data_IF_649726608413
#
_entry.id   IF_649726608413
#
_cell.length_a   1.000
_cell.length_b   1.000
_cell.length_c   1.000
_cell.angle_alpha   90.00
_cell.angle_beta   90.00
_cell.angle_gamma   90.00
#
_symmetry.space_group_name_H-M   'P 1'
#
loop_
_entity.id
_entity.type
_entity.pdbx_description
1 polymer ?
#
# COMPACT_ATOMS: atom_id res chain seq x y z
N UNK A 1 35.50 -1.10 -16.17
CA UNK A 1 34.42 -0.43 -15.45
C UNK A 1 34.73 0.67 -14.68
N UNK A 2 34.02 1.81 -15.05
CA UNK A 2 34.58 2.67 -13.92
C UNK A 2 33.72 3.02 -12.82
N UNK A 3 34.56 2.94 -11.55
CA UNK A 3 34.23 3.42 -10.10
C UNK A 3 34.20 4.38 -9.23
N UNK A 4 32.62 5.03 -8.78
CA UNK A 4 32.46 5.72 -8.18
C UNK A 4 32.42 5.82 -7.01
N UNK A 5 32.98 5.91 -5.47
CA UNK A 5 32.85 5.99 -4.27
C UNK A 5 31.77 7.25 -3.82
N UNK A 6 31.15 7.22 -3.26
CA UNK A 6 29.73 7.50 -2.31
C UNK A 6 30.08 7.05 -1.08
N UNK A 7 29.86 8.28 -0.44
CA UNK A 7 29.92 8.18 1.07
C UNK A 7 28.65 8.76 2.07
N UNK A 8 28.20 8.11 2.84
CA UNK A 8 26.58 8.29 3.33
C UNK A 8 26.67 8.07 5.06
N UNK A 9 26.35 9.17 5.31
CA UNK A 9 26.25 8.88 6.81
C UNK A 9 25.28 8.05 7.41
N UNK A 10 25.57 7.06 8.46
CA UNK A 10 24.35 6.20 9.29
C UNK A 10 24.83 6.20 10.41
N UNK A 11 24.04 6.01 11.98
CA UNK A 11 24.05 5.73 13.22
C UNK A 11 24.90 4.84 12.80
N UNK A 12 25.67 4.82 14.42
CA UNK A 12 26.82 3.60 14.13
C UNK A 12 26.43 2.32 14.28
N UNK A 13 25.36 2.31 15.37
CA UNK A 13 24.77 1.15 15.90
C UNK A 13 24.41 0.43 14.54
N UNK A 14 23.39 1.09 13.41
CA UNK A 14 22.87 0.58 12.29
C UNK A 14 24.06 -0.17 11.35
N UNK A 15 25.13 0.33 11.64
CA UNK A 15 26.27 -0.05 10.68
C UNK A 15 27.12 -1.20 11.21
N UNK A 16 26.79 -1.36 12.78
CA UNK A 16 27.64 -2.57 12.88
C UNK A 16 26.87 -3.60 12.46
N UNK A 17 25.26 -3.90 12.78
CA UNK A 17 24.41 -4.63 12.87
C UNK A 17 24.04 -4.93 11.14
N UNK A 18 24.35 -3.67 10.24
CA UNK A 18 24.61 -4.06 8.60
C UNK A 18 25.92 -5.22 8.48
N UNK A 19 26.95 -4.55 9.16
CA UNK A 19 28.66 -5.13 8.84
C UNK A 19 28.15 -7.06 9.63
N UNK A 20 27.26 -6.91 10.38
CA UNK A 20 27.12 -8.38 11.19
C UNK A 20 26.57 -9.36 10.26
N UNK A 21 25.86 -8.81 9.67
CA UNK A 21 24.34 -9.17 8.53
C UNK A 21 25.07 -9.97 7.41
N UNK A 22 26.16 -8.71 6.77
CA UNK A 22 26.63 -9.11 5.70
C UNK A 22 27.87 -10.22 6.02
N UNK A 23 28.53 -10.04 7.11
CA UNK A 23 29.41 -11.25 7.42
C UNK A 23 28.81 -12.31 7.69
N UNK A 24 27.67 -12.85 8.46
CA UNK A 24 26.88 -14.01 8.28
C UNK A 24 26.18 -14.84 6.71
N UNK A 25 26.37 -13.45 6.34
CA UNK A 25 25.48 -13.99 4.09
C UNK A 25 27.02 -14.07 3.75
N UNK A 26 28.49 -13.65 4.29
CA UNK A 26 29.35 -13.85 3.77
C UNK A 26 29.67 -13.49 2.14
N UNK A 27 28.74 -11.99 2.28
CA UNK A 27 29.08 -10.76 1.38
C UNK A 27 29.75 -9.97 1.92
N UNK A 28 30.26 -8.71 0.88
CA UNK A 28 30.86 -7.23 1.17
C UNK A 28 29.61 -6.21 1.50
N UNK A 29 29.91 -5.48 2.63
CA UNK A 29 28.65 -4.42 2.30
C UNK A 29 28.85 -3.47 0.80
N UNK A 30 29.58 -3.48 0.36
CA UNK A 30 29.49 -2.80 -0.79
C UNK A 30 28.62 -3.40 -1.89
N UNK A 31 28.98 -4.77 -2.20
CA UNK A 31 28.50 -5.61 -3.05
C UNK A 31 27.03 -5.80 -2.29
N UNK A 32 26.17 -5.83 -1.19
CA UNK A 32 25.11 -6.00 -0.66
C UNK A 32 24.15 -5.03 -1.38
N UNK A 33 24.85 -3.58 -1.14
CA UNK A 33 24.13 -2.33 -1.12
C UNK A 33 24.28 -1.87 -2.94
N UNK A 34 24.80 -2.56 -3.14
CA UNK A 34 24.73 -2.31 -4.93
C UNK A 34 24.15 -3.26 -5.64
N UNK A 35 23.98 -4.64 -4.36
CA UNK A 35 22.45 -5.77 -5.41
C UNK A 35 21.69 -4.92 -5.54
N UNK A 36 21.40 -4.65 -3.79
CA UNK A 36 20.14 -4.09 -3.22
C UNK A 36 19.70 -2.23 -4.15
N UNK A 37 20.85 -1.80 -4.36
CA UNK A 37 20.02 -0.95 -5.55
C UNK A 37 19.81 -0.96 -7.01
N UNK A 38 20.66 -2.01 -6.97
CA UNK A 38 19.99 -2.75 -8.69
C UNK A 38 18.37 -3.15 -8.15
N UNK A 39 18.37 -4.01 -7.80
CA UNK A 39 17.25 -4.58 -7.14
C UNK A 39 15.93 -3.20 -7.13
N UNK A 40 16.30 -2.64 -6.74
CA UNK A 40 15.51 -1.13 -7.02
C UNK A 40 15.28 -0.19 -8.12
N UNK A 41 16.19 -0.26 -8.93
CA UNK A 41 16.19 0.03 -10.04
C UNK A 41 15.76 -0.71 -10.78
N UNK A 42 15.90 -2.23 -11.19
CA UNK A 42 15.11 -3.11 -11.77
C UNK A 42 13.53 -3.66 -11.51
N UNK A 43 13.22 -3.07 -10.16
CA UNK A 43 11.46 -3.50 -9.71
C UNK A 43 11.70 -2.10 -8.66
N UNK A 44 11.30 -1.16 -9.53
CA UNK A 44 11.06 0.45 -8.34
C UNK A 44 9.62 -0.34 -7.57
N UNK A 45 9.87 -0.37 -6.13
CA UNK A 45 8.52 -0.77 -5.29
C UNK A 45 8.16 0.50 -5.41
N UNK A 46 6.71 1.28 -5.90
CA UNK A 46 6.48 2.72 -5.97
C UNK A 46 5.96 2.61 -4.54
N UNK A 47 6.61 3.64 -3.58
CA UNK A 47 6.77 4.16 -2.76
C UNK A 47 5.02 4.63 -2.09
N UNK A 48 4.47 4.88 -2.90
CA UNK A 48 2.78 5.06 -2.94
C UNK A 48 2.45 4.74 -4.29
N UNK A 49 1.69 3.48 -4.18
CA UNK A 49 0.77 3.42 -5.08
C UNK A 49 -0.76 3.52 -4.64
N UNK A 50 -1.65 3.91 -5.53
CA UNK A 50 -2.87 3.85 -5.40
C UNK A 50 -3.88 3.19 -6.21
N UNK A 51 -4.93 2.66 -6.37
CA UNK A 51 -5.31 1.50 -7.20
C UNK A 51 -6.97 0.79 -7.02
N UNK A 52 -7.41 0.36 -7.98
CA UNK A 52 -8.55 -0.15 -7.61
C UNK A 52 -9.07 -1.37 -7.40
N UNK A 53 -9.84 -2.08 -6.77
CA UNK A 53 -9.72 -2.86 -6.53
C UNK A 53 -11.18 -3.80 -7.52
N UNK A 54 -10.78 -5.13 -7.99
CA UNK A 54 -11.11 -5.85 -9.30
C UNK A 54 -11.53 -6.97 -8.63
N UNK A 55 -12.79 -7.61 -8.73
CA UNK A 55 -13.35 -8.98 -8.59
C UNK A 55 -13.77 -9.51 -9.98
N UNK A 56 -12.81 -10.50 -9.76
CA UNK A 56 -13.51 -11.12 -11.64
C UNK A 56 -13.83 -12.92 -10.89
N UNK A 57 -15.23 -12.97 -11.82
CA UNK A 57 -15.73 -14.09 -11.45
C UNK A 57 -15.14 -15.21 -12.45
N UNK A 58 -14.42 -16.44 -12.03
CA UNK A 58 -14.34 -17.54 -12.74
C UNK A 58 -15.00 -18.74 -12.64
N UNK A 59 -15.88 -18.69 -13.62
CA UNK A 59 -17.37 -19.36 -13.94
C UNK A 59 -16.71 -21.49 -14.22
N UNK A 60 -15.35 -21.99 -14.28
CA UNK A 60 -14.77 -22.80 -14.06
C UNK A 60 -14.73 -23.58 -13.10
N UNK A 61 -14.31 -22.53 -12.12
CA UNK A 61 -13.86 -22.85 -10.54
C UNK A 61 -14.93 -22.33 -9.58
N UNK A 62 -16.09 -22.34 -10.23
CA UNK A 62 -16.90 -21.23 -9.49
C UNK A 62 -16.41 -20.80 -8.08
N UNK A 63 -15.68 -19.82 -8.57
CA UNK A 63 -14.97 -18.82 -7.72
C UNK A 63 -14.33 -17.72 -7.82
N UNK A 64 -14.39 -16.76 -7.23
CA UNK A 64 -14.17 -15.41 -7.49
C UNK A 64 -12.15 -15.05 -7.49
N UNK A 65 -11.28 -14.15 -7.92
CA UNK A 65 -10.64 -13.65 -7.71
C UNK A 65 -9.85 -12.25 -7.19
N UNK A 66 -9.58 -11.52 -6.71
CA UNK A 66 -9.60 -10.56 -5.64
C UNK A 66 -7.93 -10.12 -6.24
N UNK A 67 -8.24 -8.51 -7.42
CA UNK A 67 -7.08 -8.35 -7.36
C UNK A 67 -6.81 -6.60 -7.50
N UNK A 68 -5.62 -6.05 -7.15
CA UNK A 68 -5.74 -4.40 -7.34
C UNK A 68 -5.12 -4.34 -8.48
N UNK A 69 -6.02 -3.36 -9.37
CA UNK A 69 -5.28 -2.86 -10.48
C UNK A 69 -4.77 -1.10 -10.24
N UNK A 70 -3.50 -1.42 -9.94
CA UNK A 70 -2.33 -0.10 -10.06
C UNK A 70 -2.84 1.09 -11.44
N UNK A 71 -1.90 2.10 -10.48
CA UNK A 71 -2.11 3.57 -11.41
C UNK A 71 -0.68 3.46 -12.34
N UNK A 72 0.05 2.32 -12.31
CA UNK A 72 0.48 2.30 -13.39
C UNK A 72 0.56 1.00 -14.47
N UNK A 73 -0.45 0.65 -14.21
CA UNK A 73 -1.27 -0.18 -15.17
C UNK A 73 -0.91 -2.05 -14.73
N UNK A 74 -0.32 -1.95 -13.78
CA UNK A 74 0.14 -3.48 -12.99
C UNK A 74 -1.28 -4.05 -12.40
N UNK A 75 -1.63 -5.23 -12.32
CA UNK A 75 -2.42 -5.91 -11.67
C UNK A 75 -1.97 -7.03 -10.74
N UNK A 76 -2.23 -6.19 -9.38
CA UNK A 76 -1.78 -7.39 -8.34
C UNK A 76 -2.92 -8.32 -7.64
N UNK A 77 -2.50 -9.33 -7.62
CA UNK A 77 -3.70 -10.25 -6.83
C UNK A 77 -3.26 -10.41 -6.04
N UNK A 78 -4.45 -10.18 -5.38
CA UNK A 78 -4.62 -10.03 -3.39
C UNK A 78 -4.87 -11.48 -3.23
N UNK A 79 -6.24 -12.21 -3.29
CA UNK A 79 -6.67 -13.17 -3.10
C UNK A 79 -7.09 -13.90 -4.15
N UNK A 80 -6.88 -15.48 -4.15
CA UNK A 80 -7.70 -16.55 -5.30
C UNK A 80 -8.37 -17.16 -4.73
N UNK A 81 -9.25 -18.27 -5.02
CA UNK A 81 -10.22 -18.73 -5.06
C UNK A 81 -11.50 -18.50 -3.88
N UNK A 82 -11.31 -17.46 -4.20
CA UNK A 82 -12.71 -16.46 -3.16
C UNK A 82 -14.07 -17.02 -3.06
N UNK A 83 -14.15 -17.44 -1.76
CA UNK A 83 -15.61 -18.06 -2.08
C UNK A 83 -16.88 -16.53 -2.37
N UNK A 84 -18.01 -17.07 -3.05
CA UNK A 84 -19.25 -16.13 -2.66
C UNK A 84 -19.10 -15.79 -1.68
N UNK A 85 -19.84 -16.36 -0.30
CA UNK A 85 -19.90 -16.57 0.94
C UNK A 85 -18.78 -15.48 1.50
N UNK A 86 -17.66 -15.61 1.06
CA UNK A 86 -16.51 -14.38 1.69
C UNK A 86 -17.07 -12.76 1.27
N UNK A 87 -17.08 -13.03 0.00
CA UNK A 87 -17.18 -11.75 -0.87
C UNK A 87 -18.62 -10.63 -0.28
N UNK A 88 -19.45 -11.78 0.04
CA UNK A 88 -21.15 -11.30 0.76
C UNK A 88 -20.68 -10.67 1.95
N UNK A 89 -19.97 -11.35 3.09
CA UNK A 89 -19.00 -11.22 4.20
C UNK A 89 -18.50 -10.19 4.28
N UNK A 90 -17.76 -9.64 3.51
CA UNK A 90 -16.72 -8.55 3.37
C UNK A 90 -17.60 -7.30 3.27
N UNK A 91 -18.92 -7.20 2.35
CA UNK A 91 -19.48 -6.39 1.57
C UNK A 91 -20.33 -5.06 2.64
N UNK A 92 -20.90 -6.64 3.09
CA UNK A 92 -21.88 -6.31 4.56
C UNK A 92 -20.86 -5.26 6.03
N UNK A 93 -19.38 -5.92 5.92
CA UNK A 93 -18.34 -5.12 6.52
C UNK A 93 -17.99 -4.03 6.17
N UNK A 94 -17.79 -3.94 5.01
CA UNK A 94 -17.81 -2.50 4.25
C UNK A 94 -18.37 -1.68 4.47
N UNK A 95 -20.17 -1.88 4.29
CA UNK A 95 -21.41 -1.21 4.52
C UNK A 95 -21.40 -0.54 5.44
N UNK A 96 -21.04 -1.59 6.69
CA UNK A 96 -21.18 -0.83 8.12
C UNK A 96 -19.89 -0.26 8.39
N UNK A 97 -18.99 -0.21 8.01
CA UNK A 97 -18.50 0.81 8.50
C UNK A 97 -18.12 2.25 7.70
N UNK A 98 -18.58 2.40 6.35
CA UNK A 98 -19.11 3.47 5.42
C UNK A 98 -19.98 4.05 5.84
N UNK A 99 -20.93 3.48 7.08
CA UNK A 99 -22.48 3.92 7.92
C UNK A 99 -21.57 4.45 8.93
N UNK A 100 -20.62 3.95 9.79
CA UNK A 100 -20.20 4.75 10.86
C UNK A 100 -19.31 5.72 10.21
N UNK A 101 -18.58 5.63 9.85
CA UNK A 101 -17.83 7.11 9.17
C UNK A 101 -18.66 7.87 8.94
N UNK A 102 -20.04 7.66 8.17
CA UNK A 102 -20.89 8.52 7.61
C UNK A 102 -21.93 9.40 8.75
N UNK A 103 -21.81 8.25 9.55
CA UNK A 103 -22.52 8.90 11.18
C UNK A 103 -21.42 9.88 12.37
N UNK A 104 -20.47 9.29 12.27
CA UNK A 104 -19.19 9.77 13.01
C UNK A 104 -19.24 11.92 12.49
N UNK A 105 -19.35 11.84 11.19
CA UNK A 105 -18.58 13.00 10.47
C UNK A 105 -20.48 13.38 10.33
N UNK A 106 -21.03 13.24 10.86
CA UNK A 106 -22.46 13.96 10.59
C UNK A 106 -23.05 14.43 9.38
N UNK A 107 -22.91 12.99 8.30
CA UNK A 107 -23.24 13.15 7.04
C UNK A 107 -24.57 12.74 7.03
N UNK A 108 -25.43 13.27 6.42
CA UNK A 108 -26.99 12.82 6.13
C UNK A 108 -27.32 12.82 5.00
N UNK A 109 -26.69 13.26 3.79
CA UNK A 109 -26.62 13.05 2.24
C UNK A 109 -25.45 12.33 1.65
N UNK A 110 -25.79 11.32 0.57
CA UNK A 110 -25.30 10.55 0.11
C UNK A 110 -24.46 12.20 -1.28
N UNK A 111 -22.86 11.74 -0.85
CA UNK A 111 -22.34 13.25 -1.57
C UNK A 111 -21.92 14.44 -0.91
N UNK A 112 -22.35 14.55 0.30
CA UNK A 112 -22.08 15.93 1.11
C UNK A 112 -20.92 15.72 1.92
N UNK A 113 -20.45 17.27 1.75
CA UNK A 113 -19.40 17.14 2.58
C UNK A 113 -19.29 17.65 4.15
N UNK A 114 -19.02 17.04 5.23
CA UNK A 114 -19.20 17.90 6.53
C UNK A 114 -18.54 19.26 6.28
N UNK A 115 -18.99 20.53 6.69
CA UNK A 115 -18.68 21.80 6.89
C UNK A 115 -18.56 22.30 8.54
N UNK A 116 -17.17 22.84 8.80
CA UNK A 116 -16.55 23.05 10.43
C UNK A 116 -17.73 23.56 10.35
N UNK A 117 -17.95 23.50 11.89
CA UNK A 117 -19.05 24.94 12.48
C UNK A 117 -18.84 26.28 12.70
N UNK A 118 -17.30 26.43 12.70
CA UNK A 118 -16.55 27.45 12.64
C UNK A 118 -16.56 28.50 11.54
N UNK A 119 -17.01 27.64 10.20
CA UNK A 119 -17.34 28.64 9.06
C UNK A 119 -19.16 29.06 9.02
N UNK A 120 -19.81 28.57 10.00
CA UNK A 120 -20.82 28.93 9.55
C UNK A 120 -21.46 29.80 10.93
N UNK A 121 -20.45 29.77 12.48
CA UNK A 121 -20.53 30.46 13.01
C UNK A 121 -19.34 32.06 12.78
N UNK A 122 -19.47 32.61 11.65
CA UNK A 122 -19.04 34.10 11.60
C UNK A 122 -20.26 34.81 11.74
N UNK A 123 -20.05 35.62 12.75
CA UNK A 123 -20.91 36.62 13.20
C UNK A 123 -21.10 37.62 11.81
N UNK A 124 -22.19 38.03 11.29
CA UNK A 124 -22.16 39.32 10.43
C UNK A 124 -21.78 40.28 11.10
N UNK A 125 -20.52 40.74 10.31
CA UNK A 125 -20.17 42.27 10.42
C UNK A 125 -21.29 43.45 10.41
#
# INVERSE_FOLDING_TARGET
MEFKTISAKMPIDEVLLFKDFCKKKGVSPAALIRELILQELDVPIPHTVSGKNKIAYNQETDRFIWSVELDNGQTIEVLNYVSSKFLENLLEIIEKGLNERASFIGKTENDSVPVPSGILRRKKL
#
